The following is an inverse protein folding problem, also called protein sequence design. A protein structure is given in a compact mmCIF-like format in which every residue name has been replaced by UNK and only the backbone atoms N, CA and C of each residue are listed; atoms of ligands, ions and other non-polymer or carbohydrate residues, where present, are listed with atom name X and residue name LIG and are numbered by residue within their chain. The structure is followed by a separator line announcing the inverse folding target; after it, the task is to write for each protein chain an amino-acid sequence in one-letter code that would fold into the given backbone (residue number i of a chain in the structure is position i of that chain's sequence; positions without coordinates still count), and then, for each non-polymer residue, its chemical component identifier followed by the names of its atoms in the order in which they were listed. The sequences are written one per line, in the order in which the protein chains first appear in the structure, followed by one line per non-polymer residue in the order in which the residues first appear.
data_IF_651224851967
#
_entry.id   IF_651224851967
#
_cell.length_a   1.000
_cell.length_b   1.000
_cell.length_c   1.000
_cell.angle_alpha   90.00
_cell.angle_beta   90.00
_cell.angle_gamma   90.00
#
_symmetry.space_group_name_H-M   'P 1'
#
loop_
_entity.id
_entity.type
_entity.pdbx_description
1 polymer ?
#
# COMPACT_ATOMS: atom_id res chain seq x y z
N UNK A 1 -29.82 -0.54 -19.92
CA UNK A 1 -30.30 -1.76 -19.14
C UNK A 1 -29.49 -2.67 -18.45
N UNK A 2 -28.75 -3.21 -18.97
CA UNK A 2 -28.08 -4.19 -18.34
C UNK A 2 -26.45 -3.67 -17.98
N UNK A 3 -26.14 -2.25 -18.27
CA UNK A 3 -24.69 -1.94 -17.65
C UNK A 3 -25.75 -1.32 -16.33
N UNK A 4 -26.61 -0.32 -16.41
CA UNK A 4 -27.10 0.06 -14.94
C UNK A 4 -27.08 -1.23 -13.67
N UNK A 5 -27.92 -2.51 -14.40
CA UNK A 5 -27.94 -3.63 -13.95
C UNK A 5 -26.77 -4.22 -13.06
N UNK A 6 -25.86 -4.24 -13.94
CA UNK A 6 -24.41 -4.84 -13.21
C UNK A 6 -23.71 -3.89 -12.52
N UNK A 7 -24.06 -2.51 -12.51
CA UNK A 7 -23.22 -1.25 -11.81
C UNK A 7 -23.72 -1.59 -10.11
N UNK A 8 -25.31 -1.78 -10.32
CA UNK A 8 -26.39 -1.94 -8.84
C UNK A 8 -25.67 -3.46 -8.63
N UNK A 9 -25.50 -4.08 -8.98
CA UNK A 9 -25.00 -5.81 -8.30
C UNK A 9 -23.81 -5.61 -8.26
N UNK A 10 -22.55 -4.39 -8.44
CA UNK A 10 -21.39 -4.69 -7.92
C UNK A 10 -21.24 -3.40 -6.58
N UNK A 11 -21.82 -2.60 -6.38
CA UNK A 11 -22.40 -1.31 -5.27
C UNK A 11 -23.05 -2.11 -4.07
N UNK A 12 -24.17 -3.34 -4.73
CA UNK A 12 -24.81 -3.99 -3.31
C UNK A 12 -23.81 -5.41 -2.93
N UNK A 13 -22.89 -5.74 -3.64
CA UNK A 13 -21.79 -6.82 -3.24
C UNK A 13 -20.78 -6.05 -2.83
N UNK A 14 -19.94 -4.81 -2.89
CA UNK A 14 -19.55 -4.34 -2.37
C UNK A 14 -19.77 -3.59 -0.68
N UNK A 15 -21.23 -3.20 -1.00
CA UNK A 15 -21.74 -2.78 0.33
C UNK A 15 -22.35 -3.66 1.57
N UNK A 16 -22.51 -5.13 0.79
CA UNK A 16 -22.68 -6.26 1.46
C UNK A 16 -21.41 -7.17 2.42
N UNK A 17 -20.25 -6.70 1.76
CA UNK A 17 -18.99 -7.02 1.47
C UNK A 17 -18.57 -6.32 3.14
N UNK A 18 -18.74 -5.07 2.49
CA UNK A 18 -18.32 -3.58 3.64
C UNK A 18 -19.11 -3.68 5.48
N UNK A 19 -20.33 -4.42 5.11
CA UNK A 19 -21.67 -5.07 6.64
C UNK A 19 -20.60 -6.16 6.49
N UNK A 20 -20.78 -6.85 6.07
CA UNK A 20 -19.56 -8.51 6.83
C UNK A 20 -18.25 -7.84 7.48
N UNK A 21 -17.75 -7.47 7.32
CA UNK A 21 -16.23 -7.08 7.30
C UNK A 21 -16.10 -6.17 8.73
N UNK A 22 -17.30 -5.38 9.16
CA UNK A 22 -17.80 -4.10 10.13
C UNK A 22 -18.60 -4.86 10.80
N UNK A 23 -19.57 -6.30 10.91
CA UNK A 23 -19.50 -6.97 11.82
C UNK A 23 -18.87 -8.22 12.19
N UNK A 24 -18.23 -8.69 11.49
CA UNK A 24 -16.99 -9.27 11.94
C UNK A 24 -15.84 -8.42 12.87
N UNK A 25 -15.41 -7.17 12.11
CA UNK A 25 -14.65 -6.42 13.21
C UNK A 25 -15.60 -6.30 14.92
N UNK A 26 -17.07 -5.50 14.65
CA UNK A 26 -17.66 -5.33 15.95
C UNK A 26 -17.65 -6.84 16.55
N UNK A 27 -18.08 -7.88 16.07
CA UNK A 27 -18.09 -8.72 16.82
C UNK A 27 -16.89 -9.37 17.45
N UNK A 28 -15.49 -9.01 16.70
CA UNK A 28 -14.55 -9.33 17.31
C UNK A 28 -14.09 -8.63 18.85
N UNK A 29 -14.11 -7.33 18.22
CA UNK A 29 -14.31 -5.78 19.41
C UNK A 29 -15.27 -6.22 20.91
N UNK A 30 -16.75 -6.69 20.57
CA UNK A 30 -17.02 -7.54 21.65
C UNK A 30 -17.23 -8.31 22.35
N UNK A 31 -16.14 -9.69 22.03
CA UNK A 31 -15.42 -10.70 22.49
C UNK A 31 -14.44 -9.64 23.23
N UNK A 32 -14.20 -9.09 23.19
CA UNK A 32 -12.61 -8.41 23.70
C UNK A 32 -12.95 -7.92 24.73
N UNK A 33 -13.55 -6.74 24.21
CA UNK A 33 -14.52 -5.78 25.29
C UNK A 33 -16.06 -5.57 25.24
N UNK A 34 -16.75 -5.61 26.64
CA UNK A 34 -17.96 -5.32 26.63
C UNK A 34 -18.24 -3.89 25.97
N UNK A 35 -19.53 -3.94 25.23
CA UNK A 35 -20.02 -2.17 24.55
C UNK A 35 -20.13 -1.50 25.54
N UNK A 36 -20.10 -1.43 26.88
CA UNK A 36 -20.61 -1.03 27.75
C UNK A 36 -19.04 -0.22 28.24
N UNK A 37 -17.85 -0.62 28.30
CA UNK A 37 -16.75 -0.10 28.51
C UNK A 37 -16.25 0.71 27.23
N UNK A 38 -16.57 0.14 26.02
CA UNK A 38 -16.00 1.27 24.83
C UNK A 38 -15.87 2.71 24.88
N UNK A 39 -16.85 3.18 25.40
CA UNK A 39 -16.01 4.93 25.55
C UNK A 39 -15.47 5.41 26.00
N UNK A 40 -14.89 4.34 27.57
CA UNK A 40 -14.11 4.28 28.39
C UNK A 40 -12.61 3.46 27.81
N UNK A 41 -12.84 2.75 26.43
CA UNK A 41 -11.41 2.20 26.79
C UNK A 41 -10.89 2.77 25.53
N UNK A 42 -11.90 3.48 24.45
CA UNK A 42 -11.08 4.26 23.74
C UNK A 42 -10.63 5.73 24.21
N UNK A 43 -11.06 6.38 25.24
CA UNK A 43 -10.83 7.65 25.68
C UNK A 43 -10.03 7.67 26.54
N UNK A 44 -10.25 6.85 27.50
CA UNK A 44 -9.21 7.18 28.75
C UNK A 44 -9.14 5.53 29.38
N UNK A 45 -8.38 4.95 28.31
CA UNK A 45 -7.68 3.05 29.12
C UNK A 45 -7.87 3.07 30.89
N UNK A 46 -8.20 2.40 31.33
CA UNK A 46 -7.39 1.91 33.20
C UNK A 46 -6.74 1.80 32.65
N UNK A 47 -5.33 2.06 33.10
CA UNK A 47 -3.94 0.92 33.13
C UNK A 47 -4.02 -0.13 33.98
N UNK A 48 -4.93 -0.82 34.68
CA UNK A 48 -5.19 -1.86 35.57
C UNK A 48 -5.92 -3.07 34.62
N UNK A 49 -6.16 -2.91 33.45
CA UNK A 49 -7.55 -3.99 32.85
C UNK A 49 -6.28 -3.95 31.06
N UNK A 50 -5.80 -4.84 31.55
CA UNK A 50 -4.93 -5.49 30.74
C UNK A 50 -6.09 -5.52 29.38
N UNK A 51 -7.49 -5.67 29.30
CA UNK A 51 -8.42 -5.58 28.29
C UNK A 51 -8.01 -4.69 27.24
N UNK A 52 -8.42 -3.51 28.35
CA UNK A 52 -8.48 -2.01 28.34
C UNK A 52 -7.52 -1.89 27.04
N UNK A 53 -6.28 -2.05 27.80
CA UNK A 53 -5.17 -1.64 27.51
C UNK A 53 -5.07 -2.14 25.91
N UNK A 54 -4.98 -3.58 25.59
CA UNK A 54 -4.93 -4.73 24.58
C UNK A 54 -6.20 -3.76 22.84
N UNK A 55 -7.51 -3.59 23.72
CA UNK A 55 -8.28 -3.01 23.19
C UNK A 55 -7.76 -1.41 22.04
N UNK A 56 -7.51 -0.88 23.53
CA UNK A 56 -7.05 0.36 22.90
C UNK A 56 -5.83 0.28 22.06
N UNK A 57 -4.67 -0.04 22.82
CA UNK A 57 -3.16 0.25 21.90
C UNK A 57 -3.21 -1.03 20.53
N UNK A 58 -4.10 -1.99 20.36
CA UNK A 58 -3.73 -3.12 19.62
C UNK A 58 -4.40 -3.33 18.70
N UNK A 59 -5.67 -3.16 19.40
CA UNK A 59 -7.15 -3.66 18.59
C UNK A 59 -7.40 -2.48 17.77
N UNK A 60 -7.83 -0.89 18.15
CA UNK A 60 -8.12 0.11 17.62
C UNK A 60 -7.30 0.33 16.52
N UNK A 61 -6.11 0.59 16.90
CA UNK A 61 -4.83 1.11 15.93
C UNK A 61 -4.67 0.29 14.44
N UNK A 62 -4.48 -1.32 15.02
CA UNK A 62 -5.11 -2.31 14.27
C UNK A 62 -6.13 -2.03 13.06
N UNK A 63 -7.30 -1.50 13.24
CA UNK A 63 -8.40 -1.96 12.66
C UNK A 63 -8.15 -0.15 11.78
N UNK A 64 -8.16 0.70 12.20
CA UNK A 64 -8.17 1.88 12.03
C UNK A 64 -6.91 1.76 10.52
N UNK A 65 -5.81 1.46 10.85
CA UNK A 65 -4.78 1.22 9.51
C UNK A 65 -5.05 -0.12 8.68
N UNK A 66 -6.00 -0.62 8.82
CA UNK A 66 -6.29 -1.55 7.69
C UNK A 66 -7.32 -0.96 7.05
N UNK A 67 -8.48 0.14 7.38
CA UNK A 67 -9.34 0.84 6.89
C UNK A 67 -8.10 1.83 5.98
N UNK A 68 -7.36 2.50 6.58
CA UNK A 68 -6.56 3.23 6.09
C UNK A 68 -5.71 2.80 4.64
N UNK A 69 -4.73 1.93 4.54
CA UNK A 69 -3.91 0.80 4.26
C UNK A 69 -4.98 0.26 2.86
N UNK A 70 -6.57 -0.26 3.04
CA UNK A 70 -7.54 -0.79 2.42
C UNK A 70 -7.93 0.61 1.53
N UNK A 71 -7.89 1.74 1.98
CA UNK A 71 -8.56 2.65 0.72
C UNK A 71 -7.46 3.33 0.20
N UNK A 72 -6.35 3.19 0.53
CA UNK A 72 -4.89 3.61 -0.15
C UNK A 72 -5.19 2.41 -1.51
N UNK A 73 -5.01 1.32 -1.16
CA UNK A 73 -4.63 0.30 -2.09
C UNK A 73 -6.07 0.29 -3.19
N UNK A 74 -7.08 0.61 -2.66
CA UNK A 74 -8.28 1.40 -3.38
C UNK A 74 -8.36 2.19 -4.50
N UNK A 75 -7.39 3.50 -4.36
CA UNK A 75 -7.24 4.48 -4.46
C UNK A 75 -6.27 4.47 -5.90
N UNK A 76 -4.89 3.72 -5.36
CA UNK A 76 -4.15 3.04 -6.25
C UNK A 76 -4.44 2.14 -7.20
N UNK A 77 -5.30 1.27 -6.68
CA UNK A 77 -6.04 0.57 -8.22
C UNK A 77 -6.44 1.63 -9.03
N UNK A 78 -7.54 2.12 -8.34
CA UNK A 78 -8.60 3.19 -9.85
C UNK A 78 -7.66 4.30 -10.39
N UNK A 79 -6.34 4.62 -9.93
CA UNK A 79 -5.52 5.54 -10.69
C UNK A 79 -5.22 4.50 -11.44
N UNK A 80 -4.23 3.61 -11.44
CA UNK A 80 -3.34 2.76 -11.89
C UNK A 80 -4.56 2.19 -13.32
N UNK A 81 -5.80 1.58 -13.11
CA UNK A 81 -6.55 1.53 -14.03
C UNK A 81 -6.69 2.45 -15.42
N UNK A 82 -7.15 4.02 -14.25
CA UNK A 82 -7.33 4.86 -15.13
C UNK A 82 -6.17 5.33 -16.34
N UNK A 83 -5.13 5.45 -15.46
CA UNK A 83 -3.76 5.61 -16.43
C UNK A 83 -3.67 5.02 -17.37
N UNK A 84 -3.97 3.66 -17.18
CA UNK A 84 -3.40 2.41 -18.11
C UNK A 84 -4.19 1.73 -19.07
N UNK A 85 -5.51 2.71 -18.72
CA UNK A 85 -7.18 2.06 -19.42
C UNK A 85 -7.30 0.65 -19.36
N UNK A 86 -6.76 -0.16 -18.20
CA UNK A 86 -6.33 -1.44 -17.80
C UNK A 86 -7.39 -1.95 -16.63
N UNK A 87 -8.38 -2.26 -16.69
CA UNK A 87 -9.69 -2.72 -15.54
C UNK A 87 -8.39 -3.93 -14.55
N UNK A 88 -7.59 -4.35 -15.25
CA UNK A 88 -6.79 -5.56 -14.68
C UNK A 88 -5.43 -4.71 -14.02
N UNK A 89 -5.61 -3.63 -13.96
CA UNK A 89 -3.82 -3.32 -14.07
C UNK A 89 -3.60 -2.65 -12.42
N UNK A 90 -2.80 -3.31 -11.44
CA UNK A 90 -2.73 -2.69 -10.46
C UNK A 90 -0.99 -2.65 -9.76
N UNK A 91 -0.56 -2.04 -8.54
CA UNK A 91 0.29 -1.44 -8.54
C UNK A 91 1.71 -2.44 -9.09
N UNK A 92 1.26 -3.96 -7.84
CA UNK A 92 2.01 -4.72 -8.09
C UNK A 92 2.33 -5.47 -9.39
N UNK A 93 2.09 -5.21 -10.53
CA UNK A 93 2.14 -5.46 -12.11
C UNK A 93 2.78 -4.75 -13.17
N UNK A 94 3.21 -3.44 -11.98
CA UNK A 94 4.46 -2.33 -12.18
C UNK A 94 6.00 -2.57 -12.18
N UNK A 95 6.05 -3.53 -10.93
CA UNK A 95 7.35 -4.20 -10.28
C UNK A 95 7.40 -3.67 -9.15
N UNK A 96 6.33 -2.34 -8.35
CA UNK A 96 6.84 -1.92 -7.54
C UNK A 96 7.09 -2.77 -6.47
N UNK A 97 6.28 -3.52 -6.04
CA UNK A 97 6.36 -4.51 -5.14
C UNK A 97 7.26 -5.16 -5.12
N UNK A 98 8.09 -6.12 -6.18
CA UNK A 98 9.32 -6.36 -6.19
C UNK A 98 10.13 -5.43 -6.09
N UNK A 99 10.51 -4.26 -6.42
CA UNK A 99 11.45 -3.23 -6.47
C UNK A 99 11.46 -3.42 -4.85
N UNK A 100 10.09 -2.87 -3.98
CA UNK A 100 10.50 -2.95 -2.45
C UNK A 100 11.37 -4.14 -1.95
N UNK A 101 10.48 -4.94 -1.97
CA UNK A 101 11.08 -6.21 -2.07
C UNK A 101 12.82 -6.48 -1.61
N UNK A 102 13.26 -6.06 -3.01
CA UNK A 102 14.65 -6.09 -3.49
C UNK A 102 15.26 -5.04 -2.38
N UNK A 103 15.01 -3.67 -2.64
CA UNK A 103 15.30 -3.06 -1.71
C UNK A 103 15.39 -3.81 0.35
N UNK A 104 14.75 -4.43 0.47
CA UNK A 104 14.72 -5.14 1.73
C UNK A 104 15.48 -5.74 2.10
N UNK A 105 15.52 -6.57 0.86
CA UNK A 105 16.31 -7.86 0.81
C UNK A 105 17.95 -7.21 0.48
N UNK A 106 18.28 -5.88 -0.04
CA UNK A 106 19.79 -5.77 0.08
C UNK A 106 20.30 -5.02 1.59
N UNK A 107 19.14 -4.38 1.94
CA UNK A 107 19.19 -3.71 3.09
C UNK A 107 19.57 -4.97 4.33
N UNK A 108 19.43 -5.87 4.30
CA UNK A 108 19.03 -6.95 5.12
C UNK A 108 20.49 -7.91 4.87
N UNK A 109 20.61 -8.02 3.50
CA UNK A 109 21.94 -8.89 3.05
C UNK A 109 23.31 -7.97 3.79
N UNK A 110 23.37 -6.65 3.66
CA UNK A 110 24.39 -5.52 4.00
C UNK A 110 24.42 -5.28 5.55
N UNK A 111 23.23 -6.14 6.08
CA UNK A 111 23.39 -5.89 7.63
C UNK A 111 23.59 -4.57 8.11
N UNK A 112 22.84 -3.17 7.41
CA UNK A 112 22.45 -1.94 7.64
C UNK A 112 22.25 -1.69 8.96
N UNK A 113 23.05 -0.69 9.39
CA UNK A 113 22.52 -0.60 11.65
C UNK A 113 21.43 0.61 10.75
N UNK A 114 20.42 0.39 11.61
CA UNK A 114 19.16 1.16 12.08
C UNK A 114 18.00 0.21 11.73
N UNK A 115 17.71 -0.93 11.59
CA UNK A 115 16.58 -1.72 12.05
C UNK A 115 15.61 -1.94 10.73
N UNK A 116 14.48 -1.61 11.45
CA UNK A 116 12.82 -1.76 10.65
C UNK A 116 12.63 -0.40 9.90
N UNK A 117 13.29 0.76 10.37
CA UNK A 117 13.09 1.71 9.80
C UNK A 117 13.75 1.99 8.67
N UNK A 118 15.07 1.56 8.58
CA UNK A 118 15.91 1.27 7.18
C UNK A 118 15.08 0.59 6.30
N UNK A 119 14.95 -0.48 6.95
CA UNK A 119 14.47 -1.54 5.90
C UNK A 119 12.77 -0.99 4.82
N UNK A 120 12.06 0.01 5.92
CA UNK A 120 11.05 0.38 5.15
C UNK A 120 11.69 1.72 4.64
N UNK A 121 12.53 2.38 4.29
CA UNK A 121 13.29 3.35 3.58
C UNK A 121 13.18 2.83 2.46
N UNK A 122 14.36 1.44 2.92
CA UNK A 122 14.77 0.42 1.34
C UNK A 122 13.56 0.57 0.67
N UNK A 123 12.51 -0.08 0.72
CA UNK A 123 11.26 -0.34 0.83
C UNK A 123 11.30 0.43 -0.30
N UNK A 124 10.70 1.79 -0.06
CA UNK A 124 10.37 2.86 -0.64
C UNK A 124 11.14 3.60 -1.48
N UNK A 125 12.53 3.61 -1.36
CA UNK A 125 13.70 3.95 -2.33
C UNK A 125 13.21 2.49 -3.33
N UNK A 126 13.56 1.25 -3.15
CA UNK A 126 13.32 0.37 -4.22
C UNK A 126 12.14 0.46 -5.01
N UNK A 127 10.81 0.64 -4.18
CA UNK A 127 9.84 0.97 -5.12
C UNK A 127 9.78 1.95 -5.96
N UNK A 128 10.29 3.26 -5.21
CA UNK A 128 10.15 4.05 -6.25
C UNK A 128 11.09 4.15 -8.01
N UNK A 129 12.42 3.64 -7.21
CA UNK A 129 13.62 3.29 -8.43
C UNK A 129 12.68 2.52 -9.23
N UNK A 130 12.49 1.76 -8.88
CA UNK A 130 11.67 0.78 -9.95
C UNK A 130 10.62 1.09 -10.82
N UNK A 131 9.89 2.25 -9.77
CA UNK A 131 8.82 3.09 -10.80
C UNK A 131 9.04 4.06 -11.62
N UNK A 132 10.67 4.85 -11.31
CA UNK A 132 11.37 5.80 -12.07
C UNK A 132 11.83 5.03 -13.43
N UNK A 133 12.72 3.57 -13.39
CA UNK A 133 13.24 2.95 -14.11
C UNK A 133 11.50 2.97 -15.12
N UNK A 134 10.60 2.29 -14.94
CA UNK A 134 9.32 1.99 -16.16
C UNK A 134 9.05 3.38 -16.23
N UNK A 135 9.18 4.47 -15.86
CA UNK A 135 8.97 5.88 -16.70
C UNK A 135 10.05 6.13 -17.10
N UNK A 136 11.32 6.01 -17.00
CA UNK A 136 12.16 6.21 -17.90
C UNK A 136 12.16 5.55 -19.40
N UNK A 137 12.25 3.89 -19.02
CA UNK A 137 11.72 3.23 -20.35
C UNK A 137 10.40 3.66 -21.23
N UNK A 138 9.51 4.00 -20.28
CA UNK A 138 8.46 4.36 -21.04
C UNK A 138 8.70 6.16 -22.24
N UNK A 139 9.54 6.92 -21.48
CA UNK A 139 9.72 8.33 -21.88
C UNK A 139 9.61 8.43 -23.15
N UNK A 140 10.51 7.92 -24.18
CA UNK A 140 10.70 7.73 -25.25
C UNK A 140 9.32 7.74 -26.44
N UNK A 141 8.48 6.81 -25.84
CA UNK A 141 7.08 6.37 -26.06
C UNK A 141 6.10 6.90 -25.19
N UNK A 142 6.24 8.55 -24.84
CA UNK A 142 5.32 9.42 -24.33
C UNK A 142 4.58 8.70 -23.12
N UNK A 143 4.83 7.83 -22.47
CA UNK A 143 3.97 7.24 -21.75
C UNK A 143 3.01 6.57 -21.96
N UNK A 144 3.00 5.69 -23.24
CA UNK A 144 2.02 4.81 -23.62
C UNK A 144 1.86 3.84 -22.73
N UNK A 145 0.49 3.54 -23.00
CA UNK A 145 -0.26 2.26 -21.39
C UNK A 145 0.53 1.04 -21.59
N UNK A 146 0.68 0.53 -23.03
CA UNK A 146 1.31 -0.55 -23.35
C UNK A 146 1.94 -0.72 -22.78
N UNK A 147 3.43 0.45 -23.08
CA UNK A 147 4.53 0.56 -23.09
C UNK A 147 5.22 0.42 -21.20
N UNK A 148 4.18 1.11 -20.50
CA UNK A 148 4.24 0.93 -19.56
C UNK A 148 4.32 0.14 -18.77
N UNK A 149 3.38 -0.86 -19.20
CA UNK A 149 2.68 -2.41 -18.82
C UNK A 149 3.99 -3.40 -18.71
N UNK A 150 4.38 -3.43 -19.95
CA UNK A 150 5.19 -4.54 -20.74
C UNK A 150 6.73 -3.78 -19.69
N UNK A 151 7.08 -2.96 -19.71
CA UNK A 151 8.41 -2.32 -18.82
C UNK A 151 8.15 -2.61 -17.56
N UNK A 152 6.95 -2.12 -16.77
CA UNK A 152 6.53 -3.09 -15.44
C UNK A 152 7.00 -4.55 -15.07
N UNK A 153 5.99 -5.34 -16.11
CA UNK A 153 6.20 -6.91 -15.84
C UNK A 153 7.99 -6.94 -16.15
N UNK A 154 8.31 -7.08 -17.16
CA UNK A 154 9.91 -7.01 -17.89
C UNK A 154 10.84 -6.75 -16.36
N UNK A 155 10.38 -5.62 -15.34
CA UNK A 155 10.99 -5.18 -14.39
C UNK A 155 10.91 -6.01 -13.18
N UNK A 156 9.58 -6.37 -13.13
CA UNK A 156 9.27 -7.37 -11.86
C UNK A 156 9.68 -8.67 -12.22
N UNK A 157 9.59 -9.39 -12.77
CA UNK A 157 9.99 -10.47 -13.56
C UNK A 157 12.01 -10.53 -13.22
N UNK A 158 12.87 -9.09 -13.74
CA UNK A 158 14.14 -9.44 -12.97
C UNK A 158 14.47 -8.97 -11.78
N UNK A 159 13.35 -8.28 -11.17
CA UNK A 159 14.01 -7.76 -9.99
C UNK A 159 13.59 -9.46 -8.85
N UNK A 160 12.24 -9.59 -9.18
CA UNK A 160 11.84 -11.38 -8.96
C UNK A 160 13.13 -12.45 -8.81
N UNK A 161 13.40 -12.41 -10.27
CA UNK A 161 14.48 -13.52 -9.92
C UNK A 161 16.15 -12.58 -9.59
N UNK A 162 16.53 -11.60 -9.07
CA UNK A 162 17.47 -10.95 -8.44
C UNK A 162 17.00 -11.80 -6.94
N UNK A 163 15.93 -11.14 -6.47
CA UNK A 163 15.25 -11.24 -4.63
C UNK A 163 15.19 -13.02 -4.96
N UNK A 164 15.12 -14.09 -5.94
CA UNK A 164 15.05 -15.51 -5.55
C UNK A 164 16.43 -15.82 -5.72
N UNK A 165 17.62 -15.16 -6.23
CA UNK A 165 18.74 -15.70 -6.08
C UNK A 165 19.41 -15.51 -4.82
N UNK A 166 19.37 -14.49 -4.46
CA UNK A 166 19.74 -13.39 -3.38
C UNK A 166 18.83 -14.72 -1.93
N UNK A 167 17.61 -15.07 -2.15
CA UNK A 167 16.84 -16.24 -1.68
C UNK A 167 17.79 -17.89 -1.17
N UNK A 168 17.96 -18.32 -2.57
CA UNK A 168 18.83 -19.25 -2.71
C UNK A 168 20.36 -19.01 -2.23
N UNK A 169 21.13 -18.07 -1.82
CA UNK A 169 22.28 -18.55 -0.85
C UNK A 169 22.11 -17.76 0.13
N UNK A 170 20.85 -17.31 0.53
CA UNK A 170 21.08 -16.66 2.07
C UNK A 170 19.52 -17.28 2.80
N UNK A 171 19.13 -17.99 2.85
CA UNK A 171 17.94 -18.82 3.30
C UNK A 171 17.94 -18.10 4.50
N UNK A 172 18.75 -18.47 5.30
CA UNK A 172 18.37 -18.09 7.11
C UNK A 172 18.40 -16.59 6.92
N UNK A 173 18.45 -15.89 6.42
CA UNK A 173 18.63 -14.22 6.54
C UNK A 173 17.49 -13.68 6.19
N UNK A 174 16.87 -14.05 5.26
CA UNK A 174 15.64 -13.92 4.54
C UNK A 174 14.69 -14.60 4.61
N UNK A 175 14.57 -15.57 5.51
CA UNK A 175 13.32 -16.24 5.63
C UNK A 175 11.99 -15.46 6.10
N UNK A 176 12.58 -14.17 7.25
CA UNK A 176 11.74 -13.23 7.63
C UNK A 176 11.24 -12.97 6.57
N UNK A 177 11.67 -12.34 5.10
CA UNK A 177 11.35 -11.60 4.08
C UNK A 177 10.26 -12.44 3.73
N UNK A 178 10.12 -13.49 3.42
CA UNK A 178 8.72 -14.39 2.84
C UNK A 178 7.74 -13.86 3.91
N UNK A 179 8.17 -13.89 5.20
CA UNK A 179 6.99 -13.72 6.07
C UNK A 179 6.47 -12.26 5.98
N UNK A 180 7.24 -11.50 5.45
CA UNK A 180 6.83 -9.78 5.69
C UNK A 180 6.13 -9.23 4.03
N UNK A 181 6.64 -10.71 3.11
CA UNK A 181 5.91 -10.16 1.75
C UNK A 181 4.45 -11.07 1.88
N UNK A 182 4.33 -11.53 2.59
CA UNK A 182 2.75 -12.22 2.75
C UNK A 182 1.80 -11.25 2.90
N UNK A 183 2.32 -10.12 3.63
CA UNK A 183 1.09 -9.08 3.90
C UNK A 183 0.76 -9.12 5.41
N UNK A 184 1.63 -8.80 6.29
CA UNK A 184 1.20 -8.95 7.97
C UNK A 184 0.81 -7.35 8.39
N UNK A 185 -0.53 -7.14 9.48
CA UNK A 185 -1.07 -6.46 9.99
C UNK A 185 -0.99 -6.29 11.51
N UNK A 186 0.25 -6.44 12.04
CA UNK A 186 0.63 -6.25 13.24
C UNK A 186 0.92 -4.93 13.94
N UNK A 187 0.16 -4.19 14.49
CA UNK A 187 0.14 -3.33 14.75
C UNK A 187 -0.20 -3.40 16.43
N UNK A 188 0.75 -2.69 16.94
CA UNK A 188 0.33 -2.59 18.87
C UNK A 188 0.44 -1.02 19.63
N UNK A 189 0.67 -0.14 18.44
CA UNK A 189 0.72 1.50 18.59
C UNK A 189 -0.49 2.23 17.87
N UNK A 190 0.10 3.88 17.88
CA UNK A 190 -0.76 4.48 17.17
C UNK A 190 0.14 5.05 15.87
N UNK A 191 1.68 4.65 16.08
CA UNK A 191 2.78 5.58 15.25
C UNK A 191 2.66 4.95 14.27
N UNK A 192 2.18 4.72 13.46
CA UNK A 192 1.68 4.14 12.58
C UNK A 192 0.33 4.76 11.41
N UNK A 193 -0.72 4.84 12.13
CA UNK A 193 -1.80 5.16 11.80
C UNK A 193 -1.13 7.16 11.88
N UNK A 194 -0.71 7.74 12.45
CA UNK A 194 0.17 9.24 12.49
C UNK A 194 0.65 8.77 11.78
N UNK A 195 2.03 8.41 11.37
CA UNK A 195 2.90 8.28 9.91
C UNK A 195 1.73 8.29 8.92
N UNK A 196 1.21 7.15 8.35
CA UNK A 196 0.50 6.82 7.00
C UNK A 196 -1.02 8.01 7.04
N UNK A 197 -1.58 8.46 8.18
CA UNK A 197 -2.83 8.93 8.15
C UNK A 197 -2.81 10.70 6.92
N UNK A 198 -1.83 11.17 7.40
CA UNK A 198 -1.58 12.87 7.52
C UNK A 198 -1.45 12.62 5.21
N UNK A 199 -0.28 11.66 5.23
CA UNK A 199 0.69 11.18 3.84
C UNK A 199 -0.83 11.12 2.85
N UNK A 200 -1.28 9.71 3.55
CA UNK A 200 -2.52 9.20 3.00
C UNK A 200 -3.77 10.62 2.30
N UNK A 201 -4.05 11.35 3.07
CA UNK A 201 -4.84 12.54 3.24
C UNK A 201 -4.41 13.69 2.02
N UNK A 202 -2.96 13.74 1.99
CA UNK A 202 -2.31 14.77 0.61
C UNK A 202 -2.45 13.88 -0.62
N UNK A 203 -1.97 12.29 -0.55
CA UNK A 203 -2.18 11.95 -1.82
C UNK A 203 -3.67 11.78 -2.14
N UNK A 204 -4.75 11.60 -1.17
CA UNK A 204 -6.09 11.45 -1.49
C UNK A 204 -6.89 13.38 -2.31
N UNK A 205 -6.20 13.95 -1.35
CA UNK A 205 -6.03 15.61 -1.67
C UNK A 205 -5.55 15.83 -3.39
N UNK A 206 -4.31 15.37 -3.83
CA UNK A 206 -3.50 15.54 -5.40
C UNK A 206 -4.70 14.67 -5.85
N UNK A 207 -5.19 13.10 -5.74
CA UNK A 207 -5.92 12.68 -6.57
C UNK A 207 -7.10 13.28 -7.10
N UNK A 208 -7.55 14.11 -5.73
CA UNK A 208 -9.05 14.76 -6.12
C UNK A 208 -8.81 15.79 -7.48
N UNK A 209 -7.66 16.52 -7.37
CA UNK A 209 -7.00 17.25 -7.94
C UNK A 209 -7.07 16.95 -9.68
N UNK A 210 -6.66 15.47 -9.90
CA UNK A 210 -6.35 15.04 -10.62
C UNK A 210 -7.41 14.54 -11.53
N UNK A 211 -8.84 14.47 -11.03
CA UNK A 211 -9.86 13.80 -11.55
C UNK A 211 -10.60 14.77 -12.67
N UNK A 212 -10.02 15.85 -13.22
CA UNK A 212 -10.58 16.66 -14.63
C UNK A 212 -9.26 15.79 -15.58
N UNK A 213 -8.14 15.83 -15.21
CA UNK A 213 -7.12 15.00 -16.23
C UNK A 213 -7.10 13.59 -16.17
N UNK A 214 -7.56 12.94 -15.40
CA UNK A 214 -7.89 11.61 -15.56
C UNK A 214 -9.44 11.30 -15.91
N UNK A 215 -10.26 12.37 -16.18
CA UNK A 215 -11.36 11.63 -16.60
C UNK A 215 -11.07 12.09 -18.35
N UNK A 216 -10.42 13.01 -18.20
CA UNK A 216 -9.96 13.27 -20.30
C UNK A 216 -8.89 11.82 -20.41
N UNK A 217 -7.78 11.64 -19.96
CA UNK A 217 -7.52 10.14 -20.13
C UNK A 217 -8.45 8.81 -20.11
N UNK A 218 -9.43 9.07 -19.35
CA UNK A 218 -10.57 7.79 -20.21
C UNK A 218 -11.00 8.21 -21.26
N UNK A 219 -10.91 9.58 -22.24
CA UNK A 219 -10.99 9.45 -23.79
C UNK A 219 -10.21 8.68 -24.89
N UNK A 220 -10.07 9.12 -25.59
CA UNK A 220 -8.99 8.75 -26.61
C UNK A 220 -7.94 9.67 -27.09
N UNK A 221 -6.55 9.45 -26.83
CA UNK A 221 -5.30 10.21 -26.72
C UNK A 221 -5.43 11.22 -27.51
N UNK A 222 -5.92 10.84 -28.77
CA UNK A 222 -5.54 12.31 -29.65
C UNK A 222 -6.89 13.44 -29.42
N UNK A 223 -8.50 13.18 -28.47
CA UNK A 223 -9.29 13.88 -28.59
C UNK A 223 -8.32 14.65 -27.16
N UNK A 224 -7.95 13.43 -26.11
CA UNK A 224 -7.75 14.84 -24.53
C UNK A 224 -7.00 15.81 -25.17
N UNK A 225 -5.89 15.26 -26.08
CA UNK A 225 -4.11 16.32 -26.76
C UNK A 225 -4.87 17.50 -27.77
N UNK A 226 -6.53 17.42 -28.36
CA UNK A 226 -6.96 18.69 -28.54
C UNK A 226 -7.58 19.09 -27.65
N UNK A 227 -8.08 19.01 -26.13
CA UNK A 227 -8.54 19.43 -25.37
C UNK A 227 -7.34 20.43 -23.95
N UNK A 228 -5.87 20.24 -24.99
CA UNK A 228 -4.83 20.91 -24.14
C UNK A 228 -4.31 20.27 -22.96
N UNK A 229 -4.42 18.65 -22.95
CA UNK A 229 -4.04 18.00 -22.08
C UNK A 229 -2.47 17.60 -22.69
N UNK A 230 -1.59 17.77 -21.36
CA UNK A 230 -0.59 17.49 -21.48
C UNK A 230 -0.47 15.60 -21.45
N UNK A 231 -0.57 15.28 -21.94
CA UNK A 231 -0.99 13.25 -21.71
C UNK A 231 0.10 13.16 -20.33
N UNK A 232 1.54 13.12 -21.00
CA UNK A 232 2.74 12.35 -20.06
C UNK A 232 2.84 12.81 -18.74
N UNK A 233 2.55 14.40 -18.88
CA UNK A 233 2.55 15.24 -17.46
C UNK A 233 1.24 14.43 -16.93
N UNK A 234 -0.01 14.32 -17.45
CA UNK A 234 -1.38 14.03 -16.24
C UNK A 234 -0.77 12.10 -15.79
N UNK A 235 -0.53 11.53 -17.13
CA UNK A 235 -0.07 10.25 -16.50
C UNK A 235 1.23 10.29 -15.67
N UNK A 236 2.34 10.85 -15.59
CA UNK A 236 3.42 10.65 -14.56
C UNK A 236 2.55 11.05 -13.51
N UNK A 237 2.37 12.60 -13.05
CA UNK A 237 1.73 12.87 -11.39
C UNK A 237 0.52 11.31 -11.20
N UNK A 238 -0.74 11.29 -12.19
CA UNK A 238 -1.56 10.16 -11.42
C UNK A 238 -0.60 8.93 -11.29
N UNK A 239 0.43 8.52 -12.10
CA UNK A 239 1.14 7.01 -11.61
C UNK A 239 2.16 7.22 -10.49
N UNK A 240 2.61 8.83 -10.21
CA UNK A 240 3.60 9.48 -9.05
C UNK A 240 2.91 8.90 -7.76
N UNK A 241 1.64 9.60 -7.68
CA UNK A 241 0.79 9.92 -6.58
C UNK A 241 0.36 8.45 -6.01
N UNK A 242 0.30 7.44 -7.37
CA UNK A 242 -0.36 6.59 -7.28
C UNK A 242 1.03 4.86 -6.54
N UNK A 243 1.78 5.23 -6.91
CA UNK A 243 3.53 4.48 -6.52
C UNK A 243 3.71 5.26 -5.01
N UNK A 244 3.72 6.78 -4.75
CA UNK A 244 3.87 6.94 -3.60
C UNK A 244 2.66 6.38 -2.70
N UNK A 245 1.49 6.54 -2.64
CA UNK A 245 0.40 5.74 -2.23
C UNK A 245 0.80 4.25 -1.81
N UNK A 246 1.10 3.62 -2.95
CA UNK A 246 0.93 2.26 -2.25
C UNK A 246 2.76 1.69 -2.11
N UNK A 247 3.99 2.82 -1.69
CA UNK A 247 4.94 2.73 -0.86
C UNK A 247 4.64 3.24 0.54
N UNK A 248 3.86 4.15 0.75
CA UNK A 248 3.27 4.60 2.50
C UNK A 248 2.74 3.71 2.95
N UNK A 249 1.94 2.80 1.98
CA UNK A 249 0.70 1.65 2.53
C UNK A 249 1.50 0.42 3.12
N UNK A 250 2.53 0.00 2.36
CA UNK A 250 3.80 -0.97 2.68
C UNK A 250 4.75 -0.58 3.47
N UNK A 251 4.71 0.43 3.83
CA UNK A 251 5.69 1.01 4.40
C UNK A 251 5.06 0.68 6.22
N UNK A 252 3.88 1.39 6.29
CA UNK A 252 2.90 1.43 7.17
C UNK A 252 2.98 -0.11 8.51
N UNK A 253 3.47 -0.91 8.11
CA UNK A 253 3.93 -2.39 8.54
C UNK A 253 4.81 -2.06 9.69
N UNK A 254 4.70 -2.09 10.58
CA UNK A 254 5.47 -2.40 11.71
C UNK A 254 7.02 -1.73 12.39
N UNK A 255 6.92 -1.11 13.51
CA UNK A 255 8.13 -0.37 13.58
C UNK A 255 9.18 -1.00 15.03
N UNK A 256 8.51 -2.20 15.64
CA UNK A 256 9.27 -2.88 16.74
C UNK A 256 9.46 -4.30 17.21
N UNK A 257 9.21 -5.11 15.69
CA UNK A 257 10.11 -6.16 16.29
C UNK A 257 11.36 -6.67 16.05
N UNK A 258 11.95 -5.73 16.56
CA UNK A 258 13.74 -6.08 16.46
C UNK A 258 14.54 -4.55 17.47
N UNK A 259 14.12 -4.96 18.22
CA UNK A 259 15.17 -4.86 20.22
C UNK A 259 15.20 -6.05 20.38
N UNK A 260 16.78 -6.67 19.92
CA UNK A 260 17.08 -7.84 20.37
C UNK A 260 17.12 -8.27 21.98
N UNK A 261 16.44 -9.21 22.70
CA UNK A 261 16.37 -9.55 23.57
C UNK A 261 17.60 -9.87 23.94
N UNK A 262 18.66 -8.91 24.39
CA UNK A 262 20.21 -8.78 24.89
C UNK A 262 20.48 -8.16 25.73
N UNK A 263 19.32 -7.00 26.33
CA UNK A 263 19.38 -6.22 27.30
C UNK A 263 18.69 -6.68 28.91
N UNK A 264 18.36 -7.69 28.94
CA UNK A 264 17.47 -8.24 30.38
C UNK A 264 18.39 -9.81 30.65
N UNK A 265 19.61 -9.62 30.46
CA UNK A 265 20.84 -10.51 31.45
C UNK A 265 22.02 -9.67 31.39
N UNK A 266 21.53 -9.62 32.60
CA UNK A 266 22.69 -8.97 33.67
C UNK A 266 21.89 -9.08 34.86
#
# INVERSE_FOLDING_TARGET
MIAVKKQALSILLIGLLLAIALSLGAYNLQRQLPVALWLQGFWQPNNDDIRQLLFHYSLLPRMVLALLVGAGLGLCGVLFQQVLRNPLAEPSTLGIASGAQLGITVVTLWSVPGGMAIQQIAAMIGALTVGALVFGVAWGKRLSPVTLILAGLVLSFYCGAVNQLFALFHHEQLQNLFLWSSGALNQQDWRNVQFVLPRQLICFCLSLLLLRPLTLLGLDDGVARNLGLGLSLARLSALGVAIFLSAISECGGDYRFHRPVRAAAG
#
